data_IF_531726472443
#
_entry.id   IF_531726472443
#
_cell.length_a   1.000
_cell.length_b   1.000
_cell.length_c   1.000
_cell.angle_alpha   90.00
_cell.angle_beta   90.00
_cell.angle_gamma   90.00
#
_symmetry.space_group_name_H-M   'P 1'
#
loop_
_entity.id
_entity.type
_entity.pdbx_description
1 polymer ?
#
# COMPACT_ATOMS: atom_id res chain seq x y z
N UNK A 1 -31.81 24.20 -19.66
CA UNK A 1 -31.15 24.75 -18.23
C UNK A 1 -30.20 25.42 -18.54
N UNK A 2 -29.31 25.47 -19.76
CA UNK A 2 -28.36 26.46 -19.70
C UNK A 2 -28.43 27.88 -19.88
N UNK A 3 -29.63 28.05 -20.46
CA UNK A 3 -30.37 29.62 -21.15
C UNK A 3 -30.72 30.36 -20.17
N UNK A 4 -31.24 29.74 -18.55
CA UNK A 4 -31.35 30.29 -17.56
C UNK A 4 -30.47 31.00 -16.75
N UNK A 5 -29.28 29.99 -16.96
CA UNK A 5 -28.18 30.78 -16.10
C UNK A 5 -26.39 31.30 -16.56
N UNK A 6 -27.21 31.51 -18.05
CA UNK A 6 -26.06 32.09 -18.89
C UNK A 6 -26.23 33.60 -18.59
N UNK A 7 -26.89 34.19 -18.01
CA UNK A 7 -27.24 35.76 -17.91
C UNK A 7 -27.70 36.07 -16.84
N UNK A 8 -26.93 35.78 -15.36
CA UNK A 8 -26.93 36.43 -14.32
C UNK A 8 -25.99 37.31 -13.58
N UNK A 9 -26.25 38.14 -13.08
CA UNK A 9 -25.19 38.68 -12.44
C UNK A 9 -24.48 38.28 -10.78
N UNK A 10 -24.68 37.17 -10.65
CA UNK A 10 -24.40 36.08 -9.64
C UNK A 10 -22.90 35.67 -10.14
N UNK A 11 -21.76 35.89 -9.44
CA UNK A 11 -20.81 35.62 -8.99
C UNK A 11 -20.71 34.12 -8.76
N UNK A 12 -21.05 33.89 -7.91
CA UNK A 12 -21.31 32.55 -7.36
C UNK A 12 -22.54 31.92 -7.27
N UNK A 13 -22.53 30.08 -7.69
CA UNK A 13 -24.05 29.75 -7.54
C UNK A 13 -23.53 28.46 -6.80
N UNK A 14 -24.88 27.92 -6.37
CA UNK A 14 -24.86 26.53 -6.42
C UNK A 14 -26.41 25.67 -6.56
N UNK A 15 -25.69 24.27 -7.10
CA UNK A 15 -27.14 23.54 -7.37
C UNK A 15 -27.11 22.22 -6.47
N UNK A 16 -28.46 21.83 -6.04
CA UNK A 16 -28.40 20.83 -5.35
C UNK A 16 -29.05 20.11 -5.35
N UNK A 17 -29.50 19.01 -5.19
CA UNK A 17 -30.74 17.94 -5.40
C UNK A 17 -30.98 17.73 -3.70
N UNK A 18 -30.37 18.50 -2.83
CA UNK A 18 -30.58 18.25 -1.69
C UNK A 18 -29.50 17.13 -0.62
N UNK A 19 -29.00 16.40 -1.47
CA UNK A 19 -27.70 15.55 -1.95
C UNK A 19 -26.18 15.72 -1.82
N UNK A 20 -26.28 16.15 -3.34
CA UNK A 20 -25.18 16.36 -3.81
C UNK A 20 -24.90 18.47 -4.43
N UNK A 21 -24.38 18.87 -3.57
CA UNK A 21 -24.11 20.37 -3.42
C UNK A 21 -22.85 20.49 -4.42
N UNK A 22 -23.22 21.28 -5.59
CA UNK A 22 -22.75 21.84 -6.85
C UNK A 22 -22.08 23.29 -6.60
N UNK A 23 -20.89 23.83 -6.45
CA UNK A 23 -20.27 25.30 -6.13
C UNK A 23 -20.12 25.50 -7.69
N UNK A 24 -20.39 26.79 -8.47
CA UNK A 24 -20.46 27.39 -9.76
C UNK A 24 -19.69 29.12 -9.16
N UNK A 25 -18.81 29.11 -9.98
CA UNK A 25 -18.48 30.64 -10.00
C UNK A 25 -18.13 30.90 -11.92
N UNK A 26 -17.72 32.40 -11.76
CA UNK A 26 -17.38 33.15 -13.05
C UNK A 26 -15.84 33.05 -13.20
N UNK A 27 -15.14 32.22 -13.10
CA UNK A 27 -13.83 32.33 -13.20
C UNK A 27 -13.04 32.22 -14.45
N UNK A 28 -13.83 31.25 -15.97
CA UNK A 28 -13.48 31.67 -17.28
C UNK A 28 -14.05 32.88 -17.56
N UNK A 29 -15.18 33.41 -17.68
CA UNK A 29 -15.80 34.20 -18.07
C UNK A 29 -16.64 35.31 -17.40
N UNK A 30 -16.44 36.25 -17.13
CA UNK A 30 -16.65 37.33 -16.21
C UNK A 30 -18.06 37.31 -16.71
N UNK A 31 -18.88 37.43 -15.52
CA UNK A 31 -20.35 36.97 -15.50
C UNK A 31 -21.57 35.98 -16.48
N UNK A 32 -20.45 35.03 -16.41
CA UNK A 32 -20.91 33.79 -16.77
C UNK A 32 -20.48 32.30 -16.11
N UNK A 33 -21.47 31.88 -15.58
CA UNK A 33 -21.24 30.39 -14.70
C UNK A 33 -20.28 29.66 -15.72
N UNK A 34 -19.28 29.13 -14.83
CA UNK A 34 -18.76 27.94 -15.84
C UNK A 34 -19.12 26.91 -16.08
N UNK A 35 -19.12 26.09 -17.18
CA UNK A 35 -19.83 24.66 -17.34
C UNK A 35 -19.57 23.63 -15.83
N UNK A 36 -18.48 23.88 -15.54
CA UNK A 36 -17.93 22.43 -14.23
C UNK A 36 -17.80 23.23 -12.97
N UNK A 37 -18.59 22.38 -12.07
CA UNK A 37 -18.25 23.05 -10.63
C UNK A 37 -17.07 23.11 -10.14
N UNK A 38 -16.12 23.78 -9.43
CA UNK A 38 -15.52 24.29 -8.75
C UNK A 38 -15.11 23.10 -7.73
N UNK A 39 -15.91 22.99 -6.42
CA UNK A 39 -16.11 22.18 -5.60
C UNK A 39 -17.34 21.63 -5.58
N UNK A 40 -17.45 19.99 -5.11
CA UNK A 40 -18.72 19.22 -5.01
C UNK A 40 -18.72 18.62 -3.76
N UNK A 41 -19.68 18.79 -2.96
CA UNK A 41 -19.94 18.44 -1.74
C UNK A 41 -20.81 17.50 -1.93
N UNK A 42 -20.93 16.12 -1.14
CA UNK A 42 -21.80 15.21 -0.76
C UNK A 42 -22.13 14.81 0.95
N UNK A 43 -23.45 15.25 0.72
CA UNK A 43 -23.68 14.92 2.72
C UNK A 43 -23.27 13.55 2.83
N UNK A 44 -23.68 12.29 2.15
CA UNK A 44 -23.90 11.52 2.59
C UNK A 44 -22.22 10.69 2.39
N UNK A 45 -21.29 11.68 1.65
CA UNK A 45 -19.43 11.05 1.39
C UNK A 45 -18.71 12.03 1.48
N UNK A 46 -18.63 12.52 2.59
CA UNK A 46 -17.17 13.75 2.66
C UNK A 46 -16.25 13.17 3.41
N UNK A 47 -15.10 13.68 3.33
CA UNK A 47 -13.83 13.70 4.26
C UNK A 47 -13.65 15.23 4.91
N UNK A 48 -13.55 14.79 5.97
CA UNK A 48 -12.72 16.09 6.79
C UNK A 48 -12.19 17.16 6.24
N UNK A 49 -11.46 17.32 5.12
CA UNK A 49 -11.09 18.40 4.45
C UNK A 49 -12.29 19.15 3.53
N UNK A 50 -12.75 17.96 3.13
CA UNK A 50 -14.19 18.65 2.44
C UNK A 50 -15.38 19.52 3.39
N UNK A 51 -15.33 19.61 5.00
CA UNK A 51 -15.69 20.51 5.74
C UNK A 51 -15.24 21.76 6.00
N UNK A 52 -13.88 21.56 5.86
CA UNK A 52 -12.92 22.85 5.93
C UNK A 52 -13.16 23.53 4.64
N UNK A 53 -13.37 23.16 3.46
CA UNK A 53 -13.48 23.64 2.23
C UNK A 53 -14.85 24.41 2.48
N UNK A 54 -15.64 24.10 3.02
CA UNK A 54 -17.20 24.13 2.98
C UNK A 54 -17.44 25.22 3.81
N UNK A 55 -16.64 25.22 5.07
CA UNK A 55 -16.44 26.38 5.99
C UNK A 55 -16.37 27.71 5.56
N UNK A 56 -15.81 27.86 4.68
CA UNK A 56 -15.06 29.04 4.14
C UNK A 56 -16.05 29.27 2.72
N UNK A 57 -17.39 29.26 2.40
CA UNK A 57 -18.47 29.20 1.87
C UNK A 57 -19.53 29.69 3.11
N UNK A 58 -19.31 29.87 3.97
CA UNK A 58 -20.39 30.30 4.90
C UNK A 58 -20.52 31.64 4.80
N UNK A 59 -21.87 32.00 5.70
CA UNK A 59 -22.85 33.34 5.73
C UNK A 59 -21.80 34.20 6.47
N UNK A 60 -21.18 33.50 7.61
CA UNK A 60 -20.18 34.29 8.41
C UNK A 60 -18.92 35.23 7.43
N UNK A 61 -18.10 34.13 6.82
CA UNK A 61 -16.68 34.16 6.12
C UNK A 61 -16.99 34.45 4.28
N UNK A 62 -18.02 34.56 4.02
CA UNK A 62 -18.23 34.98 2.48
C UNK A 62 -17.46 36.36 2.34
N UNK A 63 -16.31 36.08 1.38
CA UNK A 63 -16.10 36.97 0.61
C UNK A 63 -15.17 36.39 -0.81
N UNK A 64 -15.68 37.55 -1.45
CA UNK A 64 -16.39 37.51 -3.29
C UNK A 64 -14.68 37.12 -3.89
N UNK A 65 -13.70 37.85 -3.74
CA UNK A 65 -12.27 37.90 -3.71
C UNK A 65 -11.90 36.50 -3.44
N UNK A 66 -11.94 36.13 -2.14
CA UNK A 66 -11.82 34.89 -1.38
C UNK A 66 -11.85 34.01 -2.05
N UNK A 67 -13.33 33.60 -2.50
CA UNK A 67 -14.20 32.57 -2.85
C UNK A 67 -13.59 32.35 -4.34
N UNK A 68 -13.46 33.55 -5.08
CA UNK A 68 -13.01 33.15 -6.78
C UNK A 68 -11.28 32.57 -6.22
N UNK A 69 -10.49 33.09 -5.77
CA UNK A 69 -9.36 32.67 -5.90
C UNK A 69 -9.58 31.47 -5.18
N UNK A 70 -10.35 30.65 -4.26
CA UNK A 70 -10.13 29.35 -3.21
C UNK A 70 -10.81 28.90 -4.56
N UNK A 71 -11.68 28.79 -5.42
CA UNK A 71 -12.24 28.34 -6.47
C UNK A 71 -11.47 27.88 -7.81
N UNK A 72 -10.58 28.76 -7.69
CA UNK A 72 -9.43 28.90 -8.81
C UNK A 72 -8.49 27.50 -8.35
N UNK A 73 -8.03 27.82 -6.87
CA UNK A 73 -7.28 26.57 -6.42
C UNK A 73 -7.55 25.46 -6.33
N UNK A 74 -8.96 25.57 -6.11
CA UNK A 74 -9.79 23.77 -6.48
C UNK A 74 -9.81 23.40 -7.25
N UNK A 75 -10.15 23.68 -7.89
CA UNK A 75 -10.14 23.67 -9.73
C UNK A 75 -9.13 23.50 -10.23
N UNK A 76 -7.86 24.17 -9.93
CA UNK A 76 -6.98 23.49 -10.51
C UNK A 76 -6.15 22.42 -9.71
N UNK A 77 -6.22 22.28 -8.29
CA UNK A 77 -5.82 21.23 -7.55
C UNK A 77 -6.49 20.02 -8.36
N UNK A 78 -8.38 19.86 -8.46
CA UNK A 78 -8.36 18.80 -8.50
C UNK A 78 -7.63 18.73 -9.88
N UNK A 79 -7.88 19.40 -11.31
CA UNK A 79 -7.37 18.77 -12.25
C UNK A 79 -6.26 18.23 -12.26
N UNK A 80 -5.32 18.73 -11.50
CA UNK A 80 -3.66 18.49 -11.27
C UNK A 80 -3.91 17.14 -10.56
N UNK A 81 -4.75 16.66 -9.75
CA UNK A 81 -5.13 15.56 -9.14
C UNK A 81 -4.98 14.58 -10.04
N UNK A 82 -6.05 14.81 -11.00
CA UNK A 82 -6.91 13.76 -12.26
C UNK A 82 -5.78 13.55 -13.07
N UNK A 83 -5.06 14.61 -13.74
CA UNK A 83 -3.62 14.72 -14.62
C UNK A 83 -3.08 13.59 -13.99
N UNK A 84 -2.13 13.91 -12.72
CA UNK A 84 -1.85 12.77 -12.01
C UNK A 84 -1.39 11.57 -11.81
N UNK A 85 -3.06 11.44 -11.31
CA UNK A 85 -3.83 10.48 -11.40
C UNK A 85 -3.56 9.60 -12.98
N UNK A 86 -3.47 9.82 -13.93
CA UNK A 86 -3.56 9.68 -15.45
C UNK A 86 -2.25 8.79 -15.73
N UNK A 87 -1.05 10.31 -15.18
CA UNK A 87 0.01 10.03 -15.41
C UNK A 87 1.10 8.58 -14.93
N UNK A 88 0.42 8.72 -13.26
CA UNK A 88 0.94 7.59 -12.36
C UNK A 88 0.21 6.00 -13.38
N UNK A 89 -0.68 6.04 -13.45
CA UNK A 89 -1.44 5.06 -14.57
C UNK A 89 -1.02 4.51 -15.81
N UNK A 90 -0.62 5.32 -16.43
CA UNK A 90 0.02 5.51 -17.90
C UNK A 90 0.88 6.72 -17.83
N UNK A 91 2.51 6.51 -17.77
CA UNK A 91 3.53 7.88 -17.99
C UNK A 91 3.23 8.51 -19.24
N UNK A 92 3.44 9.37 -19.29
CA UNK A 92 3.48 10.24 -20.78
C UNK A 92 4.98 9.97 -21.37
N UNK A 93 5.23 10.05 -22.01
CA UNK A 93 6.55 10.44 -23.37
C UNK A 93 7.45 11.35 -21.84
N UNK A 94 6.57 12.78 -22.16
CA UNK A 94 7.15 14.03 -21.86
C UNK A 94 7.56 13.40 -19.66
N UNK A 95 6.90 13.04 -19.45
CA UNK A 95 6.63 12.40 -17.88
C UNK A 95 7.84 11.65 -17.31
N UNK A 96 8.04 10.84 -18.48
CA UNK A 96 9.22 9.81 -18.67
C UNK A 96 10.74 10.43 -18.63
N UNK A 97 10.25 11.37 -20.34
CA UNK A 97 11.97 12.10 -20.33
C UNK A 97 12.07 13.49 -18.94
N UNK A 98 11.49 13.76 -18.49
CA UNK A 98 11.69 14.32 -16.66
C UNK A 98 12.48 12.75 -16.32
N UNK A 99 12.04 12.07 -15.62
CA UNK A 99 12.32 11.08 -14.89
C UNK A 99 14.12 10.89 -15.55
N UNK A 100 13.79 10.57 -16.56
CA UNK A 100 15.29 9.90 -17.35
C UNK A 100 16.19 11.52 -17.42
N UNK A 101 15.99 12.71 -17.86
CA UNK A 101 16.83 13.66 -17.70
C UNK A 101 17.67 13.39 -16.23
N UNK A 102 17.26 13.47 -14.93
CA UNK A 102 18.03 13.43 -13.91
C UNK A 102 17.84 12.41 -12.91
N UNK A 103 18.10 11.01 -13.63
CA UNK A 103 18.99 9.59 -13.55
C UNK A 103 19.49 9.29 -14.90
N UNK A 104 19.87 10.03 -15.65
CA UNK A 104 20.86 8.79 -17.60
C UNK A 104 21.09 10.07 -17.65
N UNK A 105 22.55 10.25 -17.49
CA UNK A 105 23.53 11.16 -18.13
C UNK A 105 23.54 10.84 -19.76
N UNK A 106 23.10 9.65 -20.36
CA UNK A 106 23.52 9.99 -21.80
C UNK A 106 22.54 10.45 -22.70
N UNK A 107 22.85 10.33 -23.68
CA UNK A 107 21.46 10.57 -25.29
C UNK A 107 20.05 10.18 -25.08
N UNK A 108 19.14 11.04 -24.90
CA UNK A 108 17.52 10.86 -24.76
C UNK A 108 17.02 10.42 -26.28
N UNK A 109 16.99 9.26 -26.13
CA UNK A 109 16.82 8.41 -27.70
C UNK A 109 15.71 7.76 -27.29
N UNK A 110 14.77 7.76 -28.34
CA UNK A 110 13.21 7.39 -28.69
C UNK A 110 13.25 5.57 -27.80
N UNK A 111 14.26 4.86 -28.26
CA UNK A 111 14.81 3.42 -27.49
C UNK A 111 14.86 3.75 -25.88
N UNK A 112 15.59 4.94 -25.33
CA UNK A 112 15.75 4.74 -23.70
C UNK A 112 14.93 4.76 -23.76
N UNK A 113 14.08 6.14 -23.83
CA UNK A 113 12.39 6.11 -23.28
C UNK A 113 11.55 5.63 -23.46
N UNK A 114 11.42 4.30 -24.13
CA UNK A 114 10.91 3.63 -23.87
C UNK A 114 10.85 2.25 -23.24
N UNK A 115 12.38 1.94 -22.99
CA UNK A 115 13.02 1.17 -21.96
C UNK A 115 12.46 1.78 -20.70
N UNK A 116 12.44 3.09 -20.40
CA UNK A 116 12.30 3.45 -18.97
C UNK A 116 11.05 4.41 -18.87
N UNK A 117 10.16 3.77 -20.08
CA UNK A 117 8.55 4.29 -19.65
C UNK A 117 8.33 2.82 -18.41
N UNK A 118 8.34 1.61 -18.81
CA UNK A 118 8.37 0.55 -17.94
C UNK A 118 9.38 1.03 -16.65
N UNK A 119 9.74 0.93 -16.47
CA UNK A 119 10.93 1.38 -15.20
C UNK A 119 9.86 1.83 -14.48
N UNK A 120 9.62 3.70 -14.87
CA UNK A 120 9.16 4.63 -14.62
C UNK A 120 7.81 4.34 -13.45
N UNK A 121 6.94 3.54 -14.50
CA UNK A 121 5.76 2.70 -14.21
C UNK A 121 5.54 2.05 -13.00
N UNK A 122 7.00 0.89 -13.31
CA UNK A 122 7.21 0.30 -12.05
C UNK A 122 7.22 0.90 -10.70
N UNK A 123 8.14 2.07 -10.60
CA UNK A 123 8.94 3.00 -9.44
C UNK A 123 8.20 3.19 -9.21
N UNK A 124 6.89 4.37 -9.85
CA UNK A 124 6.04 4.94 -9.08
C UNK A 124 4.82 3.91 -8.59
N UNK A 125 4.15 3.19 -9.19
CA UNK A 125 3.48 1.62 -8.62
C UNK A 125 3.97 1.32 -7.22
N UNK A 126 5.47 0.90 -6.81
CA UNK A 126 6.31 0.61 -5.92
C UNK A 126 6.10 1.49 -5.25
N UNK A 127 6.37 2.71 -5.15
CA UNK A 127 6.67 3.55 -3.96
C UNK A 127 5.20 4.06 -3.59
N UNK A 128 3.90 4.09 -4.51
CA UNK A 128 2.75 4.22 -3.65
C UNK A 128 2.43 3.32 -2.64
N UNK A 129 2.40 1.88 -3.21
CA UNK A 129 2.46 0.69 -2.34
C UNK A 129 3.26 1.17 -1.24
N UNK A 130 4.93 1.07 -1.19
CA UNK A 130 5.40 1.63 0.67
C UNK A 130 4.76 2.71 0.90
N UNK A 131 4.13 3.67 0.39
CA UNK A 131 3.83 4.88 1.34
C UNK A 131 2.57 4.43 1.78
N UNK A 132 1.44 3.64 1.19
CA UNK A 132 0.13 2.97 1.42
C UNK A 132 1.01 2.16 3.01
N UNK A 133 1.70 1.20 2.71
CA UNK A 133 2.35 0.04 3.73
C UNK A 133 3.12 1.00 4.55
N UNK A 134 3.53 2.03 4.45
CA UNK A 134 4.00 3.06 6.01
C UNK A 134 2.99 3.75 6.59
N UNK A 135 1.86 4.29 5.83
CA UNK A 135 0.93 4.70 6.34
C UNK A 135 -0.22 3.56 7.26
N UNK A 136 -0.25 2.97 6.97
CA UNK A 136 -0.79 1.26 7.33
C UNK A 136 -0.75 0.87 8.35
N UNK A 137 0.79 0.56 8.63
CA UNK A 137 1.78 0.35 9.68
C UNK A 137 1.79 1.67 10.55
N UNK A 138 1.81 2.70 10.29
CA UNK A 138 1.80 4.20 11.45
C UNK A 138 0.15 4.05 12.19
N UNK A 139 -0.89 3.46 11.11
CA UNK A 139 -2.09 3.86 11.80
C UNK A 139 -2.65 2.40 12.22
N UNK A 140 -1.74 1.30 12.34
CA UNK A 140 -1.73 0.07 13.09
C UNK A 140 -0.89 0.38 14.56
N UNK A 141 0.48 1.02 14.45
CA UNK A 141 0.88 1.58 15.53
C UNK A 141 0.10 2.54 16.71
N UNK A 142 -0.33 3.54 15.68
CA UNK A 142 -1.22 4.56 16.47
C UNK A 142 -2.46 3.82 17.43
N UNK A 143 -2.65 2.50 17.37
CA UNK A 143 -4.00 1.81 18.13
C UNK A 143 -2.71 1.09 19.18
N UNK A 144 -1.38 1.17 19.29
CA UNK A 144 -0.55 0.39 20.12
C UNK A 144 0.53 1.12 20.99
N UNK A 145 0.29 2.66 21.32
CA UNK A 145 1.07 3.31 21.85
C UNK A 145 0.82 4.91 22.22
N UNK A 146 0.08 4.69 22.96
CA UNK A 146 0.17 5.74 23.84
C UNK A 146 1.50 5.99 24.69
N UNK A 147 2.61 6.31 24.60
CA UNK A 147 3.55 7.19 25.00
C UNK A 147 4.66 7.41 24.68
N UNK A 148 5.70 8.62 24.73
CA UNK A 148 6.65 8.85 24.84
C UNK A 148 7.46 9.48 23.23
N UNK A 149 7.44 10.69 23.00
CA UNK A 149 8.63 11.42 22.11
C UNK A 149 9.56 11.50 23.26
N UNK A 150 11.02 11.24 23.14
CA UNK A 150 11.99 11.97 22.88
C UNK A 150 13.38 11.35 23.35
N UNK A 151 14.41 11.86 21.78
CA UNK A 151 15.74 11.98 22.09
C UNK A 151 16.43 10.85 21.70
N UNK A 152 17.30 10.79 20.57
CA UNK A 152 18.76 10.31 20.20
C UNK A 152 19.64 9.16 20.98
N UNK A 153 20.14 8.81 20.19
CA UNK A 153 21.98 8.85 19.98
C UNK A 153 22.71 7.26 20.70
N UNK A 154 22.33 6.22 19.33
CA UNK A 154 24.21 5.64 19.57
C UNK A 154 24.20 4.23 20.14
N UNK A 155 24.38 3.34 18.97
CA UNK A 155 24.80 1.92 19.48
C UNK A 155 24.39 0.69 19.89
N UNK A 156 24.75 0.20 19.12
CA UNK A 156 25.07 -0.87 18.05
C UNK A 156 24.65 -2.43 17.38
N UNK A 157 25.23 -1.84 15.94
CA UNK A 157 25.63 -2.92 14.73
C UNK A 157 25.24 -4.09 14.49
N UNK A 158 24.11 -4.26 13.89
CA UNK A 158 24.62 -5.09 12.88
C UNK A 158 23.38 -5.27 11.80
N UNK A 159 23.73 -4.38 11.10
CA UNK A 159 23.35 -3.76 9.63
C UNK A 159 24.37 -4.48 8.77
N UNK A 160 24.19 -5.78 8.27
CA UNK A 160 24.86 -6.56 7.35
C UNK A 160 23.69 -6.06 6.49
N UNK A 161 23.87 -4.87 5.85
CA UNK A 161 23.32 -4.42 4.49
C UNK A 161 23.94 -5.22 3.12
N UNK A 162 23.61 -6.41 2.86
CA UNK A 162 24.09 -7.06 1.74
C UNK A 162 23.62 -6.95 0.53
N UNK A 163 23.89 -6.02 -0.50
CA UNK A 163 24.13 -6.18 -2.00
C UNK A 163 22.46 -6.61 -2.38
N UNK A 164 22.34 -5.46 -2.97
CA UNK A 164 21.55 -5.37 -4.37
C UNK A 164 22.11 -6.61 -5.37
N UNK A 165 21.32 -7.85 -4.92
CA UNK A 165 21.38 -8.77 -5.85
C UNK A 165 19.91 -9.97 -6.35
N UNK A 166 19.71 -8.95 -7.02
CA UNK A 166 18.26 -9.44 -7.98
C UNK A 166 17.40 -10.45 -7.27
N UNK A 167 16.73 -10.33 -6.36
CA UNK A 167 15.97 -10.95 -5.61
C UNK A 167 14.59 -10.26 -5.58
N UNK A 168 13.75 -10.53 -6.62
CA UNK A 168 12.40 -9.89 -6.91
C UNK A 168 11.56 -10.64 -6.27
N UNK A 169 10.84 -10.68 -5.15
CA UNK A 169 9.57 -10.96 -4.59
C UNK A 169 8.33 -10.62 -5.54
N UNK A 170 7.83 -11.31 -5.86
CA UNK A 170 7.19 -11.81 -7.36
C UNK A 170 5.32 -11.57 -6.36
N UNK A 171 4.60 -10.71 -7.16
CA UNK A 171 3.22 -10.73 -6.72
C UNK A 171 2.42 -12.34 -6.17
N UNK A 172 3.18 -13.22 -6.79
CA UNK A 172 2.72 -14.89 -6.75
C UNK A 172 3.01 -15.49 -5.36
N UNK A 173 4.49 -14.95 -5.12
CA UNK A 173 5.12 -15.41 -3.71
C UNK A 173 4.29 -14.94 -2.51
N UNK A 174 3.97 -13.62 -2.69
CA UNK A 174 2.91 -12.37 -1.71
C UNK A 174 1.94 -13.36 -1.85
N UNK A 175 1.09 -13.81 -2.61
CA UNK A 175 -0.21 -14.62 -2.58
C UNK A 175 0.08 -15.63 -1.95
N UNK A 176 1.12 -16.27 -2.44
CA UNK A 176 1.53 -17.96 -1.78
C UNK A 176 1.50 -17.79 -0.11
N UNK A 177 2.51 -17.07 0.30
CA UNK A 177 2.46 -16.27 1.41
C UNK A 177 1.19 -16.28 2.33
N UNK A 178 0.38 -15.26 1.57
CA UNK A 178 -0.96 -14.81 2.47
C UNK A 178 -1.49 -16.02 2.45
N UNK A 179 -1.83 -16.89 1.43
CA UNK A 179 -2.38 -18.64 1.74
C UNK A 179 -1.98 -19.30 2.86
N UNK A 180 -0.51 -19.20 2.88
CA UNK A 180 -0.43 -20.02 4.16
C UNK A 180 -0.28 -19.62 5.63
N UNK A 181 -0.04 -18.02 5.51
CA UNK A 181 -0.80 -17.72 6.73
C UNK A 181 -2.00 -17.83 7.08
N UNK A 182 -2.85 -17.98 5.86
CA UNK A 182 -4.74 -18.06 6.38
C UNK A 182 -4.55 -19.93 6.62
N UNK A 183 -3.93 -20.27 6.09
CA UNK A 183 -3.61 -21.65 6.66
C UNK A 183 -3.48 -21.83 7.95
N UNK A 184 -2.17 -21.29 8.87
CA UNK A 184 -1.78 -21.48 9.63
C UNK A 184 -2.00 -20.88 11.17
N UNK A 185 -3.05 -20.05 11.08
CA UNK A 185 -3.69 -18.88 11.80
C UNK A 185 -4.47 -19.86 12.91
N UNK A 186 -5.15 -20.91 12.66
CA UNK A 186 -6.07 -21.86 13.89
C UNK A 186 -5.00 -22.44 14.36
N UNK A 187 -3.79 -22.63 14.17
CA UNK A 187 -2.10 -23.12 14.78
C UNK A 187 -1.44 -22.22 15.53
N UNK A 188 -1.82 -21.37 15.50
CA UNK A 188 -0.32 -20.44 15.62
C UNK A 188 -0.63 -19.08 15.00
N UNK A 189 0.02 -18.31 16.34
CA UNK A 189 -0.08 -15.99 15.71
C UNK A 189 0.15 -16.20 14.41
N UNK A 190 -0.57 -15.50 13.37
CA UNK A 190 -0.16 -15.29 11.88
C UNK A 190 0.90 -14.50 12.19
N UNK A 191 1.37 -13.75 13.43
CA UNK A 191 2.63 -12.60 13.93
C UNK A 191 4.15 -13.26 13.82
N UNK A 192 4.12 -15.00 13.73
CA UNK A 192 5.15 -15.63 14.13
C UNK A 192 5.66 -16.69 12.60
N UNK A 193 5.01 -16.22 11.89
CA UNK A 193 4.81 -16.18 10.64
C UNK A 193 6.06 -15.21 9.27
N UNK A 194 7.14 -15.80 9.15
CA UNK A 194 7.77 -14.67 8.77
C UNK A 194 8.24 -15.48 7.16
N UNK A 195 8.03 -14.52 6.31
CA UNK A 195 8.26 -14.63 5.06
C UNK A 195 9.99 -14.41 3.88
N UNK A 196 10.99 -14.83 4.10
CA UNK A 196 12.45 -14.77 3.96
C UNK A 196 12.57 -15.19 2.04
N UNK A 197 12.93 -13.76 1.29
CA UNK A 197 12.92 -14.57 -0.65
C UNK A 197 14.21 -15.27 -0.25
N UNK A 198 14.37 -15.81 -1.20
CA UNK A 198 15.80 -16.14 -1.87
C UNK A 198 16.06 -16.61 -3.15
N UNK A 199 17.41 -16.01 -4.06
CA UNK A 199 17.33 -16.57 -5.22
C UNK A 199 16.34 -17.94 -6.09
N UNK A 200 16.33 -18.46 -5.11
CA UNK A 200 15.81 -20.37 -6.23
C UNK A 200 14.25 -20.18 -5.26
N UNK A 201 13.71 -19.70 -4.12
CA UNK A 201 12.76 -20.15 -3.70
C UNK A 201 12.36 -18.89 -2.56
N UNK A 202 11.09 -18.75 -2.28
CA UNK A 202 10.40 -17.76 -1.31
C UNK A 202 10.07 -18.74 0.40
N UNK A 203 11.13 -18.27 1.00
CA UNK A 203 10.73 -19.42 2.36
C UNK A 203 9.76 -19.05 3.12
N UNK A 204 8.86 -19.56 4.22
CA UNK A 204 7.83 -19.23 4.74
C UNK A 204 8.93 -20.05 6.14
N UNK A 205 8.80 -19.49 7.28
CA UNK A 205 9.30 -19.51 8.21
C UNK A 205 8.43 -19.45 9.43
N UNK A 206 8.74 -20.16 10.80
CA UNK A 206 8.79 -19.88 12.22
C UNK A 206 9.36 -19.21 12.85
N UNK A 207 9.19 -17.70 13.15
CA UNK A 207 9.68 -17.46 13.94
C UNK A 207 10.89 -16.35 13.46
N UNK A 208 10.98 -16.70 12.03
CA UNK A 208 12.33 -15.91 11.17
C UNK A 208 13.56 -16.78 11.74
N UNK A 209 13.43 -18.60 12.25
CA UNK A 209 14.46 -19.45 12.13
C UNK A 209 14.61 -19.83 10.93
N UNK A 210 15.61 -19.78 10.72
CA UNK A 210 16.44 -21.20 9.03
C UNK A 210 15.67 -22.33 9.86
N UNK A 211 16.27 -22.70 10.70
CA UNK A 211 15.83 -24.02 11.69
C UNK A 211 14.34 -24.80 11.54
N UNK A 212 13.38 -23.45 11.64
CA UNK A 212 11.99 -23.93 11.39
C UNK A 212 11.31 -23.33 10.23
N UNK A 213 12.40 -23.92 9.08
CA UNK A 213 11.31 -23.95 7.72
C UNK A 213 9.86 -24.40 7.87
N UNK A 214 8.54 -23.66 7.52
CA UNK A 214 7.73 -24.39 7.34
C UNK A 214 7.47 -24.97 5.65
N UNK A 215 7.47 -24.12 4.98
CA UNK A 215 7.93 -24.59 3.62
C UNK A 215 8.22 -23.47 2.21
N UNK A 216 8.68 -23.27 1.23
CA UNK A 216 9.09 -23.46 0.26
C UNK A 216 8.49 -23.21 -0.97
N UNK A 217 7.86 -21.84 -1.30
CA UNK A 217 7.55 -21.53 -2.53
C UNK A 217 8.67 -21.63 -4.04
N UNK A 218 8.58 -22.53 -4.56
CA UNK A 218 9.39 -22.43 -5.81
C UNK A 218 8.31 -21.79 -7.12
N UNK A 219 8.40 -20.80 -7.15
CA UNK A 219 7.70 -19.72 -8.68
C UNK A 219 8.41 -19.51 -9.54
N UNK A 220 9.53 -19.86 -9.66
CA UNK A 220 10.58 -18.70 -10.47
C UNK A 220 10.43 -19.54 -11.62
N UNK A 221 9.58 -20.97 -12.14
CA UNK A 221 9.23 -21.45 -13.40
C UNK A 221 7.72 -21.20 -13.99
N UNK A 222 7.81 -20.33 -15.04
CA UNK A 222 6.91 -20.17 -16.00
C UNK A 222 6.08 -21.28 -15.99
N UNK A 223 6.51 -22.76 -15.99
CA UNK A 223 5.60 -24.13 -16.40
C UNK A 223 4.99 -24.64 -15.75
N UNK A 224 6.15 -24.48 -14.69
CA UNK A 224 6.07 -26.01 -12.84
C UNK A 224 6.12 -25.11 -11.82
N UNK A 225 4.88 -25.06 -10.99
CA UNK A 225 4.69 -24.31 -9.61
C UNK A 225 5.12 -25.30 -8.95
N UNK A 226 6.65 -24.96 -7.65
CA UNK A 226 5.97 -26.81 -6.65
C UNK A 226 6.07 -25.67 -5.22
N UNK A 227 5.50 -26.46 -4.58
CA UNK A 227 5.21 -26.19 -3.18
C UNK A 227 6.44 -27.15 -2.38
N UNK A 228 7.60 -26.53 -1.77
CA UNK A 228 8.28 -27.50 -0.55
C UNK A 228 7.86 -27.72 0.77
N UNK A 229 7.11 -28.80 1.28
CA UNK A 229 6.43 -28.45 2.53
C UNK A 229 7.25 -29.55 3.16
N UNK A 230 7.82 -28.99 4.86
CA UNK A 230 8.65 -29.56 5.58
C UNK A 230 8.23 -30.51 6.66
N UNK A 231 8.21 -31.76 6.63
CA UNK A 231 7.73 -32.40 7.35
C UNK A 231 9.17 -33.67 8.27
N UNK A 232 9.41 -33.53 9.23
CA UNK A 232 10.45 -34.34 10.21
C UNK A 232 11.97 -33.96 9.38
N UNK A 233 12.31 -32.72 9.52
CA UNK A 233 13.44 -31.66 8.70
C UNK A 233 13.31 -32.85 7.41
N UNK A 234 12.51 -33.57 6.42
CA UNK A 234 12.66 -33.08 5.04
C UNK A 234 11.44 -32.70 4.41
N UNK A 235 12.18 -31.97 3.02
CA UNK A 235 11.52 -31.34 2.78
C UNK A 235 10.60 -32.11 1.54
N UNK A 236 9.32 -32.10 1.54
CA UNK A 236 8.38 -32.79 0.32
C UNK A 236 8.20 -31.33 -0.79
N UNK A 237 8.37 -31.65 -2.12
CA UNK A 237 8.35 -30.86 -3.23
C UNK A 237 6.85 -31.65 -3.75
N UNK A 238 6.18 -30.62 -3.85
CA UNK A 238 4.74 -31.56 -4.35
C UNK A 238 4.45 -30.47 -5.65
N UNK A 239 4.05 -30.66 -6.77
CA UNK A 239 4.13 -30.20 -7.82
C UNK A 239 2.34 -29.01 -8.17
N UNK A 240 2.15 -28.15 -8.07
CA UNK A 240 1.01 -27.28 -8.00
C UNK A 240 0.67 -26.58 -9.55
N UNK A 241 -0.76 -26.53 -9.70
CA UNK A 241 -0.96 -25.58 -11.13
C UNK A 241 -0.97 -24.06 -11.06
N UNK A 242 -1.75 -24.17 -10.29
CA UNK A 242 -1.80 -22.70 -9.15
C UNK A 242 -1.72 -22.02 -8.02
N UNK A 243 -1.49 -21.20 -8.17
CA UNK A 243 -1.30 -20.48 -6.51
C UNK A 243 -2.35 -21.06 -5.00
N UNK A 244 -3.74 -20.99 -5.44
CA UNK A 244 -4.42 -21.59 -4.74
C UNK A 244 -4.40 -22.67 -4.29
N UNK A 245 -3.49 -23.55 -5.12
CA UNK A 245 -3.89 -24.93 -4.97
C UNK A 245 -3.09 -25.84 -3.40
N UNK A 246 -1.88 -24.74 -3.25
CA UNK A 246 -1.33 -24.49 -1.87
C UNK A 246 -2.70 -24.79 -0.89
N UNK A 247 -3.95 -24.60 -1.03
CA UNK A 247 -5.17 -25.00 0.42
C UNK A 247 -5.44 -26.62 0.16
N UNK A 248 -5.03 -27.21 -1.16
CA UNK A 248 -4.87 -28.73 -1.25
C UNK A 248 -4.15 -29.39 -0.13
N UNK A 249 -2.51 -28.60 0.84
CA UNK A 249 -1.83 -28.77 1.45
C UNK A 249 -1.59 -28.64 2.70
N UNK A 250 -3.33 -28.26 2.81
CA UNK A 250 -3.66 -27.49 4.31
C UNK A 250 -3.22 -28.42 5.47
N UNK A 251 -3.51 -29.33 5.39
CA UNK A 251 -3.29 -30.38 6.40
C UNK A 251 -1.37 -30.64 6.75
N UNK A 252 -0.87 -30.57 5.67
CA UNK A 252 0.44 -30.91 5.86
C UNK A 252 1.50 -29.80 6.15
N UNK A 253 1.01 -28.56 6.09
CA UNK A 253 1.50 -27.47 6.61
C UNK A 253 1.05 -26.98 7.80
N UNK A 254 0.17 -26.97 8.47
CA UNK A 254 -0.62 -27.41 10.04
C UNK A 254 0.21 -28.16 10.68
N UNK A 255 0.37 -29.60 9.80
CA UNK A 255 1.07 -30.26 10.56
C UNK A 255 2.85 -29.96 10.75
N UNK A 256 3.45 -29.07 9.44
CA UNK A 256 4.93 -28.77 9.83
C UNK A 256 4.49 -27.82 11.38
N UNK A 257 4.10 -26.71 11.71
CA UNK A 257 3.92 -25.69 11.99
C UNK A 257 3.84 -26.47 13.59
N UNK A 258 2.62 -27.42 13.88
CA UNK A 258 2.83 -28.70 15.10
C UNK A 258 3.62 -29.22 15.71
N UNK A 259 4.42 -29.59 14.55
CA UNK A 259 5.62 -30.45 15.05
C UNK A 259 7.00 -29.48 15.48
N UNK A 260 6.61 -28.30 15.18
CA UNK A 260 7.84 -27.14 15.98
C UNK A 260 7.37 -26.79 17.29
N UNK A 261 5.60 -26.45 17.27
CA UNK A 261 5.31 -26.08 18.76
C UNK A 261 5.04 -27.26 19.71
N UNK A 262 5.13 -28.20 19.68
CA UNK A 262 5.64 -29.55 20.22
C UNK A 262 7.32 -29.40 20.84
N UNK A 263 7.71 -29.16 19.65
CA UNK A 263 9.26 -29.23 20.23
C UNK A 263 9.76 -28.08 21.26
N UNK A 264 9.00 -27.16 20.93
CA UNK A 264 9.07 -25.78 21.89
C UNK A 264 8.51 -25.71 23.51
N UNK A 265 7.28 -26.82 23.83
CA UNK A 265 7.57 -27.35 24.61
C UNK A 265 8.03 -28.29 25.46
N UNK A 266 8.65 -29.68 24.61
CA UNK A 266 9.20 -30.62 25.00
C UNK A 266 10.75 -29.55 25.38
N UNK A 267 11.37 -28.62 24.99
CA UNK A 267 12.53 -28.13 25.35
C UNK A 267 12.08 -26.97 26.27
N UNK A 268 11.08 -26.44 27.37
CA UNK A 268 10.67 -26.12 28.31
C UNK A 268 10.97 -26.37 29.68
N UNK A 269 12.43 -26.13 30.10
CA UNK A 269 12.35 -26.91 31.71
C UNK A 269 11.29 -26.94 32.47
N UNK A 270 11.55 -28.44 32.98
CA UNK A 270 10.02 -28.49 34.17
C UNK A 270 10.54 -27.29 35.74
N UNK A 271 10.87 -26.17 35.27
CA UNK A 271 11.37 -25.36 36.82
C UNK A 271 10.71 -24.52 37.78
N UNK A 272 9.49 -24.76 36.86
CA UNK A 272 8.46 -23.24 37.43
C UNK A 272 7.57 -24.06 38.57
N UNK A 273 7.64 -25.81 38.86
CA UNK A 273 6.92 -25.60 40.04
C UNK A 273 7.21 -25.39 41.56
N UNK A 274 8.58 -25.35 41.95
CA UNK A 274 9.27 -25.50 43.20
C UNK A 274 8.90 -24.21 43.89
N UNK A 275 8.87 -22.87 43.06
CA UNK A 275 8.81 -21.85 43.90
C UNK A 275 7.42 -20.82 44.81
N UNK A 276 6.40 -21.77 44.72
CA UNK A 276 5.25 -21.32 45.56
C UNK A 276 5.07 -21.62 46.80
N UNK A 277 6.52 -22.57 47.63
CA UNK A 277 6.08 -22.79 48.96
C UNK A 277 7.16 -22.43 50.09
N UNK A 278 7.52 -21.00 49.75
CA UNK A 278 8.06 -20.63 50.70
C UNK A 278 7.87 -18.92 51.25
N UNK A 279 6.35 -18.95 51.97
CA UNK A 279 6.36 -17.79 53.12
C UNK A 279 5.88 -18.71 54.03
#
# INVERSE_FOLDING_TARGET
LYRYFSVTEARFGIITNGIIYKFYSDIEESNKMDKKPFFEFNLLNFEEHHLEELKKFTKSSFNLESIISTASTLKYTAAIKKTFAEEISNPSDEFIKFFVSKVYSGVKTQNIISQFSKIVKNALNQFIREKINDRLKSALNDESNDEEQESSDVNSKNENKQVDDGIITTDEEIEGYNYIKAIVRDVIDVNRIHMRDTKSYCGVLLDDNNRKPICRLHFNSTTKKYIGIFSQKNETKNLIDEVKDIFNHSKEIQNAVLEYIEREKANTPKNEEIKLLKY
#
